data_IF_137933989821
#
_entry.id   IF_137933989821
#
_cell.length_a   1.000
_cell.length_b   1.000
_cell.length_c   1.000
_cell.angle_alpha   90.00
_cell.angle_beta   90.00
_cell.angle_gamma   90.00
#
_symmetry.space_group_name_H-M   'P 1'
#
loop_
_entity.id
_entity.type
_entity.pdbx_description
1 polymer ?
#
# COMPACT_ATOMS: atom_id res chain seq x y z
N UNK A 1 24.88 -6.81 14.49
CA UNK A 1 25.96 -6.23 13.93
C UNK A 1 25.37 -4.50 13.25
N UNK A 2 23.95 -4.65 12.83
CA UNK A 2 23.45 -3.44 12.26
C UNK A 2 23.28 -2.95 13.43
N UNK A 3 22.28 -3.15 14.53
CA UNK A 3 22.33 -2.17 15.84
C UNK A 3 23.75 -1.94 16.40
N UNK A 4 24.81 -2.40 16.24
CA UNK A 4 26.25 -1.84 17.01
C UNK A 4 26.96 -0.83 15.88
N UNK A 5 26.29 -0.71 14.34
CA UNK A 5 26.61 0.04 13.17
C UNK A 5 25.68 1.09 13.88
N UNK A 6 24.55 1.07 13.84
CA UNK A 6 23.40 2.63 13.86
C UNK A 6 24.23 3.03 15.18
N UNK A 7 24.90 2.51 16.76
CA UNK A 7 25.24 3.15 17.73
C UNK A 7 26.91 4.18 17.35
N UNK A 8 27.76 2.86 16.61
CA UNK A 8 28.94 3.53 16.26
C UNK A 8 28.91 4.87 15.33
N UNK A 9 27.88 4.88 14.42
CA UNK A 9 27.71 6.03 13.53
C UNK A 9 27.13 7.45 14.11
N UNK A 10 27.21 7.27 15.67
CA UNK A 10 27.60 8.76 16.20
C UNK A 10 28.59 9.52 16.69
N UNK A 11 28.23 10.21 15.36
CA UNK A 11 30.03 10.87 15.20
C UNK A 11 30.16 11.98 17.03
N UNK A 12 31.56 12.21 17.26
CA UNK A 12 31.95 12.92 18.58
C UNK A 12 32.07 14.45 17.73
N UNK A 13 31.70 14.90 16.70
CA UNK A 13 32.12 15.80 16.21
C UNK A 13 30.95 17.03 16.44
N UNK A 14 31.15 18.35 16.95
CA UNK A 14 30.31 19.08 17.57
C UNK A 14 29.99 19.88 16.09
N UNK A 15 30.58 20.01 15.43
CA UNK A 15 30.18 20.98 14.60
C UNK A 15 29.44 19.99 13.34
N UNK A 16 28.58 20.75 13.31
CA UNK A 16 27.76 20.21 11.70
C UNK A 16 28.59 20.52 10.23
N UNK A 17 29.01 19.23 9.23
CA UNK A 17 29.86 19.57 8.15
C UNK A 17 29.22 20.19 7.12
N UNK A 18 27.38 20.17 7.22
CA UNK A 18 26.88 20.65 6.15
C UNK A 18 26.84 22.47 6.73
N UNK A 19 26.82 22.76 4.90
CA UNK A 19 26.54 24.69 4.65
C UNK A 19 25.10 24.85 4.72
N UNK A 20 24.84 25.96 5.67
CA UNK A 20 23.19 27.02 5.10
C UNK A 20 23.34 27.08 3.79
N UNK A 21 22.31 25.80 3.20
CA UNK A 21 21.50 26.65 1.73
C UNK A 21 20.80 27.48 1.95
N UNK A 22 20.50 28.93 1.15
CA UNK A 22 19.58 29.72 0.90
C UNK A 22 18.42 29.21 0.19
N UNK A 23 17.48 29.87 0.67
CA UNK A 23 16.30 29.59 -0.53
C UNK A 23 16.53 29.78 -1.83
N UNK A 24 15.60 28.74 -3.36
CA UNK A 24 16.07 29.43 -4.68
C UNK A 24 15.00 30.37 -4.35
N UNK A 25 13.47 30.60 -3.88
CA UNK A 25 12.47 31.13 -4.18
C UNK A 25 12.18 31.39 -2.82
N UNK A 26 11.09 32.62 -2.50
CA UNK A 26 10.75 32.97 -0.98
C UNK A 26 9.10 31.45 -1.14
N UNK A 27 8.63 31.21 -2.12
CA UNK A 27 7.31 30.57 -2.55
C UNK A 27 7.92 29.22 -2.94
N UNK A 28 8.14 28.29 -1.61
CA UNK A 28 8.70 26.75 -1.49
C UNK A 28 7.81 26.51 -0.53
N UNK A 29 7.60 24.81 -1.25
CA UNK A 29 6.96 23.82 0.24
C UNK A 29 7.97 22.75 0.27
N UNK A 30 8.89 23.31 1.50
CA UNK A 30 10.11 22.19 1.72
C UNK A 30 9.95 20.96 1.78
N UNK A 31 10.90 19.61 1.12
CA UNK A 31 10.94 18.50 1.79
C UNK A 31 10.10 18.30 3.53
N UNK A 32 9.29 17.63 4.13
CA UNK A 32 8.58 17.25 5.08
C UNK A 32 7.30 17.67 5.21
N UNK A 33 6.86 18.33 4.39
CA UNK A 33 5.96 18.90 4.22
C UNK A 33 4.82 17.89 3.63
N UNK A 34 3.16 17.87 4.31
CA UNK A 34 2.06 17.22 4.71
C UNK A 34 1.25 17.70 3.32
N UNK A 35 1.16 16.80 2.16
CA UNK A 35 0.17 17.44 1.57
C UNK A 35 -1.50 16.11 1.96
N UNK A 36 -2.52 17.28 2.14
CA UNK A 36 -3.47 16.16 2.39
C UNK A 36 -4.43 16.07 1.02
N UNK A 37 -4.65 14.96 1.06
CA UNK A 37 -6.05 14.51 0.16
C UNK A 37 -6.75 13.40 0.11
N UNK A 38 -7.44 12.84 -0.79
CA UNK A 38 -8.54 11.73 -0.70
C UNK A 38 -8.57 11.44 -1.96
N UNK A 39 -8.43 10.04 -2.06
CA UNK A 39 -8.60 9.35 -3.77
C UNK A 39 -10.00 9.47 -4.12
N UNK A 40 -10.28 9.82 -5.36
CA UNK A 40 -11.04 9.87 -6.15
C UNK A 40 -11.19 8.44 -7.13
N UNK A 41 -10.17 8.04 -7.24
CA UNK A 41 -10.63 6.54 -7.98
C UNK A 41 -10.52 5.63 -6.49
N UNK A 42 -10.97 4.18 -6.64
CA UNK A 42 -10.17 3.01 -5.68
C UNK A 42 -9.28 2.50 -6.64
N UNK A 43 -8.49 1.90 -5.43
CA UNK A 43 -7.45 0.94 -6.08
C UNK A 43 -7.91 -0.31 -5.68
N UNK A 44 -7.22 -1.47 -7.08
CA UNK A 44 -7.35 -3.19 -6.80
C UNK A 44 -5.89 -3.53 -7.19
N UNK A 45 -5.80 -4.23 -6.04
CA UNK A 45 -4.08 -4.54 -6.54
C UNK A 45 -3.91 -5.71 -7.33
N UNK A 46 -4.67 -6.05 -7.81
CA UNK A 46 -4.82 -7.43 -8.95
C UNK A 46 -4.44 -6.81 -10.28
N UNK A 47 -3.91 -5.50 -10.44
CA UNK A 47 -3.36 -5.15 -11.46
C UNK A 47 -2.73 -3.90 -11.22
N UNK A 48 -1.85 -3.51 -12.11
CA UNK A 48 -1.02 -1.83 -12.13
C UNK A 48 -1.72 -0.46 -12.08
N UNK A 49 -1.86 0.17 -12.25
CA UNK A 49 -2.62 1.32 -12.91
C UNK A 49 -2.53 2.50 -12.13
N UNK A 50 -3.11 3.67 -13.02
CA UNK A 50 -3.35 4.84 -12.35
C UNK A 50 -4.08 4.93 -11.45
N UNK A 51 -3.68 5.67 -10.19
CA UNK A 51 -4.82 6.29 -9.23
C UNK A 51 -4.61 7.87 -8.88
N UNK A 52 -5.67 8.33 -8.58
CA UNK A 52 -6.22 9.84 -8.53
C UNK A 52 -6.39 10.49 -7.10
N UNK A 53 -5.96 11.40 -6.62
CA UNK A 53 -6.49 12.09 -5.50
C UNK A 53 -6.74 13.23 -5.46
N UNK A 54 -7.55 14.14 -4.36
CA UNK A 54 -7.85 15.43 -4.71
C UNK A 54 -7.22 16.01 -3.39
N UNK A 55 -6.66 17.19 -3.27
CA UNK A 55 -6.18 17.86 -2.48
C UNK A 55 -7.28 18.22 -1.67
N UNK A 56 -7.49 17.72 -0.22
CA UNK A 56 -8.71 18.36 0.88
C UNK A 56 -8.29 19.24 2.03
N UNK A 57 -7.18 19.94 1.70
CA UNK A 57 -6.49 20.92 2.77
C UNK A 57 -5.51 22.22 2.04
N UNK A 58 -5.66 23.32 1.75
CA UNK A 58 -4.29 24.39 0.79
C UNK A 58 -2.95 23.99 1.66
N UNK A 59 -2.21 24.05 0.50
CA UNK A 59 -0.80 24.11 1.07
C UNK A 59 -0.51 25.27 0.78
N UNK A 60 0.66 25.97 2.17
CA UNK A 60 1.23 27.29 1.81
C UNK A 60 2.51 27.43 1.95
N UNK A 61 3.12 28.43 1.25
CA UNK A 61 4.58 28.36 1.52
C UNK A 61 5.04 28.10 3.15
N UNK A 62 6.67 27.16 2.77
CA UNK A 62 6.37 27.05 4.42
C UNK A 62 7.22 27.86 5.49
N UNK A 63 8.14 29.00 4.50
CA UNK A 63 8.58 29.87 4.99
C UNK A 63 8.04 30.76 5.96
N UNK A 64 6.57 31.24 5.18
CA UNK A 64 6.11 32.41 6.11
C UNK A 64 4.40 31.85 6.08
N UNK A 65 3.84 30.61 5.61
CA UNK A 65 2.56 30.05 5.79
C UNK A 65 1.21 31.25 5.14
N UNK A 66 1.77 32.15 4.68
CA UNK A 66 1.05 33.07 4.12
C UNK A 66 0.46 33.29 2.54
N UNK A 67 1.45 32.55 1.72
CA UNK A 67 1.14 32.40 0.33
C UNK A 67 0.25 31.07 -0.25
N UNK A 68 -0.99 31.22 -0.53
CA UNK A 68 -1.11 29.83 -1.19
C UNK A 68 -0.41 29.19 -2.56
N UNK A 69 -0.23 28.21 -2.50
CA UNK A 69 0.86 27.30 -3.40
C UNK A 69 0.01 26.62 -3.83
N UNK A 70 -0.55 25.47 -3.06
CA UNK A 70 -1.34 24.37 -3.61
C UNK A 70 -2.73 24.34 -2.84
N UNK A 71 -3.53 25.22 -3.85
CA UNK A 71 -5.18 25.12 -3.96
C UNK A 71 -5.90 23.58 -3.20
N UNK A 72 -6.67 23.75 -2.21
CA UNK A 72 -7.81 23.06 -2.14
C UNK A 72 -8.59 22.52 -3.50
N UNK A 73 -8.47 20.64 -3.68
CA UNK A 73 -9.49 20.89 -4.86
C UNK A 73 -8.09 20.16 -6.23
N UNK A 74 -6.98 20.90 -5.84
CA UNK A 74 -6.08 20.25 -6.72
C UNK A 74 -6.18 18.56 -6.84
N UNK A 75 -5.53 18.33 -8.18
CA UNK A 75 -5.70 16.57 -8.55
C UNK A 75 -4.07 16.43 -8.77
N UNK A 76 -4.02 15.02 -7.61
CA UNK A 76 -2.78 14.61 -7.54
C UNK A 76 -3.16 12.95 -8.38
N UNK A 77 -1.98 13.32 -9.47
CA UNK A 77 -1.70 11.66 -10.49
C UNK A 77 -0.90 11.01 -9.55
N UNK A 78 -1.27 9.16 -9.37
CA UNK A 78 -0.26 8.34 -9.01
C UNK A 78 -0.47 7.52 -9.82
N UNK A 79 0.93 6.52 -9.62
CA UNK A 79 0.62 5.15 -9.92
C UNK A 79 0.77 4.38 -8.55
N UNK A 80 0.03 2.76 -8.99
CA UNK A 80 0.31 1.76 -7.72
C UNK A 80 0.58 0.80 -8.54
N UNK A 81 1.56 -0.31 -7.84
CA UNK A 81 1.82 -1.32 -7.88
C UNK A 81 1.00 -2.37 -8.04
N UNK A 82 0.92 -3.43 -8.75
CA UNK A 82 0.21 -4.91 -7.74
C UNK A 82 1.04 -6.02 -7.36
N UNK A 83 2.11 -6.03 -6.91
CA UNK A 83 3.19 -6.95 -6.60
C UNK A 83 3.07 -6.54 -5.23
N UNK A 84 1.56 -7.82 -4.81
CA UNK A 84 1.07 -7.95 -3.09
C UNK A 84 2.28 -9.15 -2.84
N UNK A 85 3.46 -9.02 -1.81
CA UNK A 85 3.98 -10.57 -1.70
C UNK A 85 3.01 -10.57 -0.31
N UNK A 86 3.13 -11.99 -0.08
CA UNK A 86 2.76 -12.80 0.71
C UNK A 86 2.80 -12.33 2.06
N UNK A 87 1.65 -11.52 2.85
CA UNK A 87 1.63 -11.07 4.05
C UNK A 87 1.92 -9.73 4.03
N UNK A 88 1.86 -8.98 2.92
CA UNK A 88 1.66 -7.46 2.67
C UNK A 88 0.19 -6.91 2.85
N UNK A 89 -0.16 -5.90 3.93
CA UNK A 89 -1.24 -5.49 4.46
C UNK A 89 -1.52 -4.00 3.16
N UNK A 90 -0.75 -3.72 2.43
CA UNK A 90 -0.55 -2.43 2.19
C UNK A 90 -0.17 -2.10 0.78
N UNK A 91 -0.78 -1.00 -0.17
CA UNK A 91 -0.38 -0.60 -1.48
C UNK A 91 0.15 0.30 -1.59
N UNK A 92 1.46 -0.45 -1.87
CA UNK A 92 2.78 0.87 -2.45
C UNK A 92 1.91 2.02 -3.66
N UNK A 93 1.99 3.45 -3.26
CA UNK A 93 1.40 4.48 -4.60
C UNK A 93 2.61 4.93 -4.60
N UNK A 94 3.07 5.72 -5.55
CA UNK A 94 4.00 6.86 -6.06
C UNK A 94 3.28 7.95 -6.67
N UNK A 95 3.28 9.08 -6.32
CA UNK A 95 2.59 10.12 -6.77
C UNK A 95 3.08 10.87 -7.43
N UNK A 96 3.18 11.40 -9.31
CA UNK A 96 3.54 11.55 -9.92
C UNK A 96 3.97 13.20 -10.37
N UNK A 97 2.32 13.79 -10.10
CA UNK A 97 1.93 14.92 -10.84
C UNK A 97 1.04 15.50 -9.77
N UNK A 98 0.92 16.98 -9.96
CA UNK A 98 -0.25 17.54 -8.93
C UNK A 98 -0.94 18.83 -10.20
N UNK A 99 -1.92 18.60 -9.90
CA UNK A 99 -2.45 19.70 -11.01
C UNK A 99 -3.44 20.45 -10.80
N UNK A 100 -2.89 21.90 -10.58
CA UNK A 100 -3.92 23.02 -9.80
C UNK A 100 -5.29 23.09 -10.64
N UNK A 101 -6.31 24.21 -9.94
CA UNK A 101 -7.25 24.01 -10.61
C UNK A 101 -7.41 25.09 -11.90
N UNK A 102 -6.09 26.44 -11.90
CA UNK A 102 -6.04 27.25 -13.32
C UNK A 102 -5.33 26.33 -14.28
N UNK A 103 -5.41 24.94 -14.35
CA UNK A 103 -4.68 23.85 -14.95
C UNK A 103 -2.90 23.91 -15.24
N UNK A 104 -2.49 24.56 -14.10
CA UNK A 104 -1.20 24.62 -14.31
C UNK A 104 -0.42 23.70 -13.67
N UNK A 105 0.75 22.80 -13.49
CA UNK A 105 0.96 21.55 -12.97
C UNK A 105 2.37 21.32 -12.73
N UNK A 106 2.49 20.89 -11.58
CA UNK A 106 4.22 20.91 -10.88
C UNK A 106 4.00 18.79 -10.79
N UNK A 107 5.66 18.58 -11.47
CA UNK A 107 5.96 17.33 -11.70
C UNK A 107 6.86 17.25 -9.63
N UNK A 108 6.20 15.51 -9.32
CA UNK A 108 6.17 15.39 -7.81
C UNK A 108 7.40 14.48 -8.10
N UNK A 109 8.30 14.48 -8.86
CA UNK A 109 9.42 13.16 -8.75
C UNK A 109 9.06 12.12 -8.30
N UNK A 110 7.46 11.58 -8.33
CA UNK A 110 7.55 9.87 -7.58
C UNK A 110 7.52 10.06 -6.01
N UNK A 111 6.97 11.04 -5.15
CA UNK A 111 6.86 10.98 -4.14
C UNK A 111 6.08 9.97 -3.58
N UNK A 112 6.56 9.42 -2.62
CA UNK A 112 6.18 8.20 -1.84
C UNK A 112 4.70 8.32 -1.34
N UNK A 113 3.32 7.52 -1.45
CA UNK A 113 1.55 7.97 -0.61
C UNK A 113 2.24 7.23 0.83
N UNK A 114 1.44 7.86 1.58
CA UNK A 114 1.66 7.28 3.05
C UNK A 114 -0.14 7.44 3.37
N UNK A 115 -0.05 6.33 4.29
CA UNK A 115 -1.46 6.50 5.16
C UNK A 115 -1.93 8.02 5.88
N UNK A 116 -2.72 8.18 6.97
CA UNK A 116 -3.03 8.89 7.10
C UNK A 116 -1.87 9.07 8.93
N UNK A 117 -1.49 7.81 8.88
CA UNK A 117 -0.46 8.11 10.02
C UNK A 117 0.99 8.45 9.90
N UNK A 118 1.18 8.40 8.49
CA UNK A 118 2.51 8.81 7.82
C UNK A 118 3.09 7.56 7.77
N UNK A 119 2.53 6.51 7.68
CA UNK A 119 3.38 5.12 7.35
C UNK A 119 3.61 4.87 5.79
N UNK A 120 4.17 4.60 5.37
CA UNK A 120 4.16 4.19 3.96
C UNK A 120 2.99 3.34 3.19
N UNK A 121 2.55 3.59 2.08
CA UNK A 121 1.50 2.65 1.46
C UNK A 121 -0.12 3.01 1.91
N UNK A 122 -1.14 2.62 1.63
CA UNK A 122 -2.46 3.18 2.10
C UNK A 122 -2.93 1.55 2.75
N UNK A 123 -3.85 1.27 3.24
CA UNK A 123 -4.10 0.19 3.69
C UNK A 123 -6.25 0.54 4.62
N UNK A 124 -6.90 -0.27 3.56
CA UNK A 124 -8.03 -0.55 4.19
C UNK A 124 -8.76 -2.00 4.07
N UNK A 125 -8.95 -2.13 2.92
CA UNK A 125 -9.48 -3.41 3.40
C UNK A 125 -8.29 -5.16 2.60
N UNK A 126 -8.45 -6.03 2.92
CA UNK A 126 -7.69 -7.02 2.54
C UNK A 126 -8.54 -7.99 1.99
N UNK A 127 -8.60 -8.85 0.96
CA UNK A 127 -8.68 -10.16 0.95
C UNK A 127 -8.37 -11.36 0.44
N UNK A 128 -7.88 -12.29 1.76
CA UNK A 128 -7.66 -13.50 1.90
C UNK A 128 -7.09 -14.61 1.13
N UNK A 129 -8.38 -14.46 0.38
CA UNK A 129 -9.35 -15.77 -0.50
C UNK A 129 -9.06 -17.41 0.38
N UNK A 130 -9.71 -17.28 1.85
CA UNK A 130 -9.53 -18.19 2.37
C UNK A 130 -10.73 -19.05 2.27
N UNK A 131 -11.96 -18.61 1.85
CA UNK A 131 -13.02 -18.90 1.24
C UNK A 131 -12.52 -20.47 0.26
N UNK A 132 -11.64 -19.86 -0.76
CA UNK A 132 -11.35 -21.14 -1.10
C UNK A 132 -10.47 -21.94 -1.21
N UNK A 133 -9.67 -21.49 -0.39
CA UNK A 133 -8.09 -22.69 0.82
C UNK A 133 -8.98 -23.45 1.37
N UNK A 134 -10.04 -22.89 2.38
CA UNK A 134 -11.06 -24.26 3.10
C UNK A 134 -12.00 -25.32 1.60
N UNK A 135 -12.29 -24.62 0.59
CA UNK A 135 -13.90 -25.25 -0.02
C UNK A 135 -12.25 -26.24 -0.27
N UNK A 136 -11.20 -25.80 -1.02
CA UNK A 136 -9.67 -26.82 -1.61
C UNK A 136 -10.29 -27.76 -0.14
N UNK A 137 -9.67 -27.49 0.62
CA UNK A 137 -8.98 -28.90 1.56
C UNK A 137 -10.35 -29.74 1.84
N UNK A 138 -11.55 -28.92 1.84
CA UNK A 138 -13.04 -30.03 2.80
C UNK A 138 -12.51 -30.98 1.37
N UNK A 139 -12.97 -30.52 0.13
CA UNK A 139 -13.17 -31.45 -1.00
C UNK A 139 -11.72 -32.62 -0.93
N UNK A 140 -10.25 -32.24 -0.41
CA UNK A 140 -9.67 -32.99 -0.49
C UNK A 140 -10.31 -34.37 0.76
N UNK A 141 -10.25 -33.74 1.81
CA UNK A 141 -10.56 -34.26 3.21
C UNK A 141 -11.84 -35.40 2.56
N UNK A 142 -13.12 -35.38 1.68
CA UNK A 142 -14.18 -35.92 1.22
C UNK A 142 -13.75 -37.55 0.27
N UNK A 143 -12.80 -36.50 -0.09
CA UNK A 143 -11.83 -38.02 -1.13
C UNK A 143 -11.31 -39.13 -0.50
N UNK A 144 -10.32 -38.44 1.03
CA UNK A 144 -9.56 -39.15 1.13
C UNK A 144 -10.45 -40.19 2.38
N UNK A 145 -11.79 -39.76 2.79
CA UNK A 145 -12.25 -40.02 3.78
C UNK A 145 -13.09 -41.11 2.72
N UNK A 146 -13.80 -41.02 1.50
CA UNK A 146 -14.18 -41.53 0.27
C UNK A 146 -13.35 -42.88 -0.21
N UNK A 147 -12.18 -43.01 -0.23
CA UNK A 147 -11.16 -43.63 -0.90
C UNK A 147 -11.03 -45.03 0.65
N UNK A 148 -10.83 -44.32 1.48
CA UNK A 148 -11.06 -45.21 3.09
C UNK A 148 -11.96 -45.97 2.91
N UNK A 149 -13.40 -45.80 2.85
CA UNK A 149 -14.73 -46.38 2.69
C UNK A 149 -14.84 -47.65 1.90
N UNK A 150 -13.89 -47.02 0.59
CA UNK A 150 -14.60 -47.73 -0.50
C UNK A 150 -13.22 -49.29 -0.48
N UNK A 151 -12.13 -49.30 0.37
CA UNK A 151 -11.14 -50.26 0.19
C UNK A 151 -11.92 -51.64 0.67
N UNK A 152 -12.22 -52.66 0.19
CA UNK A 152 -12.82 -53.96 0.51
C UNK A 152 -12.21 -54.27 1.87
N UNK A 153 -12.94 -54.63 2.74
CA UNK A 153 -12.90 -55.66 4.12
C UNK A 153 -12.60 -56.92 3.88
N UNK A 154 -11.39 -57.58 3.73
CA UNK A 154 -11.34 -58.80 3.36
C UNK A 154 -11.19 -59.56 4.93
N UNK A 155 -12.52 -59.95 5.18
CA UNK A 155 -12.58 -60.66 6.34
C UNK A 155 -12.12 -62.36 6.31
N UNK A 156 -11.05 -62.29 6.98
CA UNK A 156 -10.52 -63.69 7.47
C UNK A 156 -10.50 -63.84 9.12
N UNK A 157 -10.24 -64.29 9.91
CA UNK A 157 -9.99 -64.05 11.65
C UNK A 157 -8.93 -63.98 11.99
N UNK A 158 -9.35 -63.67 12.95
CA UNK A 158 -8.42 -64.01 14.07
C UNK A 158 -6.80 -63.01 14.46
N UNK A 159 -7.05 -61.63 14.03
CA UNK A 159 -6.79 -60.77 14.99
C UNK A 159 -6.80 -59.42 15.02
N UNK A 160 -6.96 -58.88 16.31
CA UNK A 160 -7.83 -57.02 15.71
C UNK A 160 -6.17 -56.31 15.56
N UNK A 161 -5.98 -56.41 14.42
CA UNK A 161 -5.11 -54.97 13.98
C UNK A 161 -6.13 -54.00 13.44
N UNK A 162 -6.50 -53.35 14.03
CA UNK A 162 -6.81 -52.16 14.32
C UNK A 162 -5.68 -50.79 14.66
N UNK A 163 -5.04 -51.05 13.78
CA UNK A 163 -3.81 -50.28 13.68
C UNK A 163 -3.54 -50.15 12.36
N UNK A 164 -4.22 -49.75 11.60
CA UNK A 164 -3.69 -49.43 9.91
C UNK A 164 -3.98 -47.90 9.94
N UNK A 165 -5.08 -47.58 10.08
CA UNK A 165 -5.76 -46.28 9.54
C UNK A 165 -5.15 -45.03 10.51
N UNK A 166 -5.09 -44.96 12.26
CA UNK A 166 -4.43 -44.23 12.88
C UNK A 166 -2.95 -43.41 12.49
N UNK A 167 -1.93 -44.47 12.27
CA UNK A 167 -0.86 -43.69 11.87
C UNK A 167 -0.86 -43.30 10.34
N UNK A 168 -1.47 -44.08 9.22
CA UNK A 168 -1.80 -43.04 7.94
C UNK A 168 -2.93 -42.23 7.81
N UNK A 169 -3.43 -42.02 9.17
CA UNK A 169 -4.43 -40.34 8.91
C UNK A 169 -3.48 -39.77 9.58
N UNK A 170 -2.94 -39.81 10.28
CA UNK A 170 -1.92 -38.51 11.27
C UNK A 170 -0.74 -38.20 10.12
N UNK A 171 -0.45 -39.35 9.03
CA UNK A 171 0.47 -38.93 8.00
C UNK A 171 -0.03 -37.82 7.03
N UNK A 172 -0.89 -38.10 6.69
CA UNK A 172 -1.77 -38.21 5.68
C UNK A 172 -2.68 -36.80 5.85
N UNK A 173 -2.69 -36.27 7.24
CA UNK A 173 -3.44 -34.92 7.75
C UNK A 173 -1.73 -33.97 7.81
N UNK A 174 -1.12 -34.73 8.31
CA UNK A 174 0.77 -33.73 8.12
C UNK A 174 0.96 -33.43 7.01
N UNK A 175 0.72 -34.49 6.19
CA UNK A 175 1.25 -34.39 4.62
C UNK A 175 0.23 -33.22 3.64
N UNK A 176 -1.19 -33.47 4.12
CA UNK A 176 -1.98 -31.96 3.32
C UNK A 176 -1.88 -31.14 4.04
N UNK A 177 -1.42 -30.79 5.27
CA UNK A 177 -1.23 -29.51 6.48
C UNK A 177 -0.12 -29.21 5.54
N UNK A 178 1.04 -29.41 5.49
CA UNK A 178 2.07 -29.07 5.11
C UNK A 178 2.05 -28.55 3.59
N UNK A 179 1.07 -29.26 2.67
CA UNK A 179 0.77 -28.93 1.08
C UNK A 179 -0.24 -28.14 1.01
N UNK A 180 -1.11 -27.88 2.05
CA UNK A 180 -1.51 -26.21 2.20
C UNK A 180 -0.99 -25.56 2.23
N UNK A 181 -0.16 -25.72 3.64
CA UNK A 181 0.68 -24.34 4.00
C UNK A 181 1.54 -23.98 2.48
N UNK A 182 2.21 -24.83 2.33
CA UNK A 182 3.03 -24.46 0.95
C UNK A 182 1.99 -23.59 -0.15
N UNK A 183 1.16 -24.86 -0.84
CA UNK A 183 0.42 -23.53 -1.73
C UNK A 183 -0.36 -22.16 -1.36
N UNK A 184 -0.84 -22.22 -0.16
CA UNK A 184 -0.92 -21.26 1.05
C UNK A 184 -0.30 -19.85 1.05
N UNK A 185 1.18 -20.10 0.64
CA UNK A 185 2.37 -19.10 0.99
C UNK A 185 2.18 -18.31 -0.95
N UNK A 186 1.64 -19.16 -1.77
CA UNK A 186 1.68 -18.58 -2.87
C UNK A 186 0.31 -17.60 -3.22
N UNK A 187 -0.60 -17.85 -2.68
CA UNK A 187 -1.30 -16.66 -3.11
C UNK A 187 -1.33 -15.32 -2.48
N UNK A 188 -1.65 -14.40 -3.12
CA UNK A 188 -1.10 -13.11 -3.03
C UNK A 188 -3.09 -12.72 -2.85
N UNK A 189 -2.65 -11.93 -1.25
CA UNK A 189 -4.38 -11.53 -1.38
C UNK A 189 -4.10 -10.21 -1.82
N UNK A 190 -5.77 -9.77 -2.17
CA UNK A 190 -6.01 -8.37 -3.26
C UNK A 190 -6.22 -7.54 -1.97
N UNK A 191 -5.45 -6.38 -2.18
CA UNK A 191 -6.06 -5.14 -1.69
C UNK A 191 -6.75 -3.90 -2.08
N UNK A 192 -7.91 -4.11 -1.35
CA UNK A 192 -8.75 -2.81 -2.11
C UNK A 192 -8.95 -1.31 -1.44
N UNK A 193 -8.90 -1.01 -1.73
CA UNK A 193 -8.76 0.84 -1.29
C UNK A 193 -9.73 1.72 -2.05
N UNK A 194 -10.85 1.68 -0.96
CA UNK A 194 -12.18 2.33 -1.42
C UNK A 194 -11.91 4.15 -1.97
N UNK A 195 -12.80 4.32 -3.05
CA UNK A 195 -12.55 5.79 -3.24
C UNK A 195 -12.91 6.53 -2.35
N UNK A 196 -12.47 7.91 -1.71
CA UNK A 196 -12.86 8.79 -0.71
C UNK A 196 -11.79 8.47 -0.11
N UNK A 197 -10.87 7.58 0.49
CA UNK A 197 -10.07 7.07 1.16
C UNK A 197 -9.06 8.27 1.55
N UNK A 198 -8.40 8.93 2.75
CA UNK A 198 -7.81 9.70 3.54
C UNK A 198 -6.47 9.05 2.58
N UNK A 199 -5.67 10.02 2.26
CA UNK A 199 -4.10 9.97 2.00
C UNK A 199 -3.44 11.05 2.55
N UNK A 200 -2.30 11.01 2.73
CA UNK A 200 -1.34 11.76 3.25
C UNK A 200 0.26 11.72 2.10
N UNK A 201 0.57 12.83 1.88
CA UNK A 201 1.44 12.78 0.19
C UNK A 201 2.74 13.99 1.08
N UNK A 202 3.79 13.13 1.50
CA UNK A 202 4.83 13.82 2.49
C UNK A 202 5.77 13.96 0.92
N UNK A 203 6.13 15.46 1.02
CA UNK A 203 7.20 16.16 0.09
C UNK A 203 8.66 15.32 0.30
N UNK A 204 9.21 14.97 -0.55
CA UNK A 204 10.33 14.44 0.04
C UNK A 204 11.53 15.71 -0.81
N UNK A 205 11.26 16.41 -1.74
CA UNK A 205 12.23 17.70 -2.17
C UNK A 205 11.79 18.77 -2.19
N UNK A 206 12.19 19.86 -2.66
CA UNK A 206 11.53 21.06 -1.98
C UNK A 206 11.10 21.49 -3.09
N UNK A 207 9.27 21.69 -3.48
CA UNK A 207 8.37 22.35 -4.22
C UNK A 207 8.29 23.48 -4.49
N UNK A 208 9.28 24.74 -5.87
CA UNK A 208 9.37 25.93 -6.14
C UNK A 208 8.00 25.85 -6.76
N UNK A 209 6.72 27.02 -6.34
CA UNK A 209 5.68 27.22 -6.95
C UNK A 209 5.31 28.52 -6.99
N UNK A 210 4.90 29.16 -7.92
CA UNK A 210 4.23 30.66 -7.82
C UNK A 210 3.17 30.25 -7.00
N UNK A 211 3.29 31.96 -6.40
CA UNK A 211 1.82 32.27 -5.58
C UNK A 211 0.37 32.03 -6.36
N UNK A 212 -0.57 30.76 -6.15
CA UNK A 212 -1.98 30.54 -6.67
C UNK A 212 -2.82 31.55 -6.91
N UNK A 213 -3.36 32.14 -8.17
CA UNK A 213 -4.18 32.82 -8.75
C UNK A 213 -5.28 32.28 -9.96
N UNK A 214 -6.16 32.36 -9.40
CA UNK A 214 -7.68 31.68 -10.07
C UNK A 214 -7.33 32.87 -11.52
N UNK A 215 -7.37 32.03 -12.39
CA UNK A 215 -8.17 32.77 -13.99
C UNK A 215 -9.29 33.13 -13.76
N UNK A 216 -9.74 34.09 -13.54
CA UNK A 216 -10.76 34.91 -13.58
C UNK A 216 -10.82 34.86 -14.90
N UNK A 217 -11.79 34.35 -15.71
CA UNK A 217 -12.27 35.14 -16.91
C UNK A 217 -13.25 35.94 -16.62
N UNK A 218 -12.23 37.43 -16.55
CA UNK A 218 -13.48 38.90 -16.37
C UNK A 218 -13.73 38.57 -17.49
N UNK A 219 -15.48 38.26 -18.30
CA UNK A 219 -16.39 38.59 -18.92
C UNK A 219 -16.45 40.05 -18.72
N UNK A 220 -16.00 41.04 -19.50
CA UNK A 220 -16.06 42.50 -19.74
C UNK A 220 -17.27 42.75 -19.38
N UNK A 221 -17.17 43.55 -17.96
CA UNK A 221 -17.81 44.58 -18.19
C UNK A 221 -17.43 45.63 -19.22
N UNK A 222 -18.60 44.51 -20.12
CA UNK A 222 -18.85 45.77 -21.66
C UNK A 222 -20.00 46.77 -20.63
N UNK A 223 -19.26 48.00 -21.23
CA UNK A 223 -20.53 49.34 -20.90
C UNK A 223 -21.92 49.14 -20.48
#
# INVERSE_FOLDING_TARGET
DQKEAFLKGGSTETRNSGNLQMPSSPYQVMAGTVIAGALVTGIKSDLPGDVIATVTEPVYDTATGKFLLIPQGSRILGKYNSQVSYGQSRVQVVWNRVILPDTSSLKLDNLAGTDPAGYAGLEDGVDWHWDRVFAGAALTTLLGVGAELAAPENRQNGNRIVIAGRDSAQDSINQVGQEMTRRNMNIQPTLTERPGLPVRIIVNRDLVLRPYQPMFFQRGAMQ
#
